data_IF_062093055460
#
_entry.id   IF_062093055460
#
_cell.length_a   1.000
_cell.length_b   1.000
_cell.length_c   1.000
_cell.angle_alpha   90.00
_cell.angle_beta   90.00
_cell.angle_gamma   90.00
#
_symmetry.space_group_name_H-M   'P 1'
#
loop_
_entity.id
_entity.type
_entity.pdbx_description
1 polymer ?
#
# COMPACT_ATOMS: atom_id res chain seq x y z
N UNK A 1 7.19 13.15 -9.75
CA UNK A 1 5.59 13.39 -9.84
C UNK A 1 5.44 12.30 -9.21
N UNK A 2 5.06 12.16 -7.87
CA UNK A 2 4.24 11.38 -7.20
C UNK A 2 2.69 11.42 -7.54
N UNK A 3 2.41 9.94 -7.18
CA UNK A 3 1.02 9.43 -7.90
C UNK A 3 0.44 9.12 -6.80
N UNK A 4 -0.28 9.04 -5.65
CA UNK A 4 -1.27 8.71 -5.01
C UNK A 4 -2.34 8.06 -6.00
N UNK A 5 -2.60 7.16 -6.06
CA UNK A 5 -4.18 6.95 -7.46
C UNK A 5 -4.87 5.91 -6.14
N UNK A 6 -6.28 6.61 -6.21
CA UNK A 6 -7.14 5.22 -5.32
C UNK A 6 -7.88 4.84 -6.77
N UNK A 7 -7.44 3.45 -6.79
CA UNK A 7 -8.21 3.22 -8.17
C UNK A 7 -9.95 2.63 -7.50
N UNK A 8 -10.63 3.73 -7.60
CA UNK A 8 -12.49 3.30 -7.80
C UNK A 8 -12.52 2.16 -8.36
N UNK A 9 -12.39 1.44 -9.52
CA UNK A 9 -12.42 0.40 -10.17
C UNK A 9 -12.29 -1.06 -8.99
N UNK A 10 -10.96 -1.09 -8.83
CA UNK A 10 -10.32 -2.16 -8.06
C UNK A 10 -10.33 -2.04 -5.97
N UNK A 11 -11.15 -0.51 -6.12
CA UNK A 11 -11.37 -0.89 -4.29
C UNK A 11 -9.92 -1.27 -3.48
N UNK A 12 -9.02 -0.33 -4.64
CA UNK A 12 -7.71 -0.78 -4.15
C UNK A 12 -6.95 0.76 -3.54
N UNK A 13 -5.98 0.71 -2.64
CA UNK A 13 -5.48 2.05 -2.60
C UNK A 13 -3.67 1.86 -2.93
N UNK A 14 -3.49 2.59 -3.92
CA UNK A 14 -1.98 2.49 -4.73
C UNK A 14 -1.12 3.56 -4.10
N UNK A 15 0.06 3.59 -3.61
CA UNK A 15 1.29 4.22 -3.36
C UNK A 15 2.17 3.76 -4.49
N UNK A 16 2.86 4.61 -5.80
CA UNK A 16 3.64 4.37 -6.63
C UNK A 16 4.94 5.30 -6.46
N UNK A 17 6.49 4.68 -6.55
CA UNK A 17 7.13 5.94 -6.45
C UNK A 17 8.54 5.33 -7.08
N UNK A 18 9.01 5.70 -8.06
CA UNK A 18 9.91 5.14 -9.05
C UNK A 18 9.39 3.35 -9.57
N UNK A 19 10.79 2.75 -9.11
CA UNK A 19 10.24 1.19 -9.46
C UNK A 19 9.24 0.56 -8.52
N UNK A 20 9.29 1.23 -7.20
CA UNK A 20 8.35 0.71 -6.02
C UNK A 20 6.70 1.13 -6.27
N UNK A 21 5.75 -0.08 -6.07
CA UNK A 21 4.75 0.14 -6.07
C UNK A 21 3.95 -0.67 -4.70
N UNK A 22 3.28 -0.18 -3.92
CA UNK A 22 2.40 -0.74 -2.32
C UNK A 22 1.24 -1.18 -3.10
N UNK A 23 0.48 -1.97 -2.75
CA UNK A 23 -0.89 -1.74 -3.29
C UNK A 23 -1.17 -2.46 -1.79
N UNK A 24 -2.58 -1.73 -1.49
CA UNK A 24 -3.92 -2.03 0.08
C UNK A 24 -4.81 -2.57 -1.31
N UNK A 25 -5.39 -3.66 -0.53
CA UNK A 25 -6.93 -4.28 -1.23
C UNK A 25 -7.36 -5.17 0.31
N UNK A 26 -8.94 -4.19 0.05
CA UNK A 26 -9.80 -5.06 1.01
C UNK A 26 -10.38 -6.42 0.48
N UNK A 27 -10.28 -7.73 1.23
CA UNK A 27 -10.93 -9.17 0.54
C UNK A 27 -11.96 -9.44 1.99
N UNK A 28 -13.32 -9.27 2.11
CA UNK A 28 -13.99 -9.52 3.30
C UNK A 28 -13.62 -8.59 4.29
N UNK A 29 -13.31 -9.35 5.62
CA UNK A 29 -13.07 -8.98 6.37
C UNK A 29 -11.08 -8.32 7.01
N UNK A 30 -10.53 -8.95 5.71
CA UNK A 30 -9.01 -9.48 5.72
C UNK A 30 -8.22 -7.76 4.59
N UNK A 31 -7.50 -7.34 4.89
CA UNK A 31 -6.89 -6.53 4.54
C UNK A 31 -5.22 -6.81 3.50
N UNK A 32 -5.32 -6.58 2.46
CA UNK A 32 -4.00 -7.83 1.81
C UNK A 32 -3.01 -6.42 1.94
N UNK A 33 -1.60 -6.12 1.97
CA UNK A 33 -0.91 -5.09 1.94
C UNK A 33 -0.04 -5.94 0.77
N UNK A 34 0.13 -5.19 -0.56
CA UNK A 34 1.41 -5.95 -1.50
C UNK A 34 2.54 -5.22 -1.55
N UNK A 35 3.55 -5.72 -1.63
CA UNK A 35 5.00 -4.67 -2.26
C UNK A 35 5.33 -5.30 -3.42
N UNK A 36 5.61 -3.97 -4.61
CA UNK A 36 6.07 -4.73 -5.95
C UNK A 36 7.19 -3.91 -6.21
N UNK A 37 7.93 -4.64 -7.03
CA UNK A 37 9.62 -3.58 -7.32
C UNK A 37 9.65 -4.42 -8.92
N UNK A 38 10.13 -3.02 -9.45
CA UNK A 38 10.72 -3.51 -10.82
C UNK A 38 12.79 -2.86 -11.22
N UNK A 39 12.92 -3.77 -11.77
CA UNK A 39 14.81 -3.21 -12.18
C UNK A 39 15.62 -3.50 -12.68
N UNK A 40 16.42 -2.88 -13.32
CA UNK A 40 17.11 -3.23 -14.73
C UNK A 40 17.51 -4.72 -13.99
N UNK A 41 18.19 -5.05 -13.34
CA UNK A 41 18.38 -6.58 -12.58
C UNK A 41 17.27 -7.46 -12.64
N UNK A 42 15.85 -6.73 -12.06
CA UNK A 42 14.68 -7.63 -11.57
C UNK A 42 14.08 -7.95 -12.66
N UNK A 43 13.89 -6.89 -13.98
CA UNK A 43 12.97 -7.25 -14.96
C UNK A 43 11.77 -6.95 -15.08
N UNK A 44 11.05 -7.60 -15.30
CA UNK A 44 9.13 -7.23 -15.00
C UNK A 44 9.07 -6.96 -13.86
N UNK A 45 7.79 -6.14 -13.21
CA UNK A 45 7.37 -5.93 -12.26
C UNK A 45 6.83 -7.19 -11.43
N UNK A 46 7.60 -7.30 -10.06
CA UNK A 46 7.30 -8.77 -9.58
C UNK A 46 7.05 -8.27 -8.08
N UNK A 47 5.76 -9.27 -7.20
CA UNK A 47 5.90 -8.99 -6.29
C UNK A 47 7.10 -9.97 -5.47
N UNK A 48 7.87 -8.55 -4.24
CA UNK A 48 8.15 -8.97 -3.07
C UNK A 48 7.52 -9.45 -1.93
N UNK A 49 6.95 -9.58 -1.32
CA UNK A 49 6.17 -9.03 -0.53
C UNK A 49 4.70 -8.86 -0.32
N UNK A 50 4.06 -9.67 0.29
CA UNK A 50 2.48 -10.03 0.43
C UNK A 50 2.12 -10.34 1.56
N UNK A 51 1.17 -9.02 2.39
CA UNK A 51 0.96 -10.11 3.71
C UNK A 51 -0.31 -9.72 4.31
N UNK A 52 -1.60 -10.36 5.13
CA UNK A 52 -2.55 -10.54 5.36
C UNK A 52 -3.55 -10.08 6.54
N UNK A 53 -3.77 -8.90 6.50
CA UNK A 53 -4.10 -8.81 7.80
C UNK A 53 -5.85 -8.44 8.33
N UNK A 54 -5.91 -9.13 9.79
CA UNK A 54 -7.72 -8.72 10.38
C UNK A 54 -7.64 -7.37 10.49
N UNK A 55 -6.71 -6.76 10.98
CA UNK A 55 -6.45 -5.46 11.85
C UNK A 55 -6.42 -4.48 10.62
N UNK A 56 -7.42 -3.80 10.57
CA UNK A 56 -6.97 -2.22 9.53
C UNK A 56 -5.76 -1.41 10.50
N UNK A 57 -5.49 -1.65 11.63
CA UNK A 57 -4.28 -0.95 12.31
C UNK A 57 -3.09 -1.49 11.57
N UNK A 58 -2.77 -3.01 12.06
CA UNK A 58 -1.42 -3.62 11.57
C UNK A 58 -1.11 -3.47 10.28
N UNK A 59 -2.44 -3.40 9.37
CA UNK A 59 -2.25 -3.22 7.61
C UNK A 59 -1.70 -1.88 7.15
N UNK A 60 -1.98 -0.91 8.42
CA UNK A 60 -1.23 0.65 8.02
C UNK A 60 0.33 0.82 8.38
N UNK A 61 0.43 -0.16 9.84
CA UNK A 61 1.36 0.43 10.09
C UNK A 61 2.47 -0.79 8.74
N UNK A 62 2.17 -1.76 8.34
CA UNK A 62 2.72 -2.87 7.63
C UNK A 62 3.05 -1.73 6.17
N UNK A 63 1.46 -1.06 5.80
CA UNK A 63 2.11 0.50 4.36
C UNK A 63 3.06 1.02 5.04
N UNK A 64 3.47 1.41 5.73
CA UNK A 64 3.74 2.43 6.43
C UNK A 64 5.31 1.96 6.74
N UNK A 65 5.63 0.58 7.05
CA UNK A 65 6.52 0.27 6.93
C UNK A 65 7.59 -0.53 5.93
N UNK A 66 6.60 -0.74 4.63
CA UNK A 66 6.99 -0.79 3.21
C UNK A 66 7.16 0.44 2.70
N UNK A 67 6.50 1.56 2.85
CA UNK A 67 6.74 2.85 2.28
C UNK A 67 8.21 3.28 2.26
N UNK A 68 8.73 3.31 4.06
CA UNK A 68 9.60 3.92 4.38
C UNK A 68 10.65 2.60 4.19
N UNK A 69 10.85 1.82 3.42
CA UNK A 69 11.47 0.54 3.11
C UNK A 69 11.53 0.92 1.26
N UNK A 70 10.64 1.92 1.12
CA UNK A 70 10.81 1.71 -0.24
C UNK A 70 11.59 3.37 -1.18
N UNK A 71 11.55 4.06 -0.04
CA UNK A 71 11.70 5.39 -0.20
C UNK A 71 13.02 5.81 1.08
N UNK A 72 13.10 5.46 1.87
CA UNK A 72 14.22 5.58 2.96
C UNK A 72 13.86 6.91 3.61
N UNK A 73 12.47 7.37 3.74
CA UNK A 73 11.82 8.86 4.16
C UNK A 73 10.58 8.51 5.36
N UNK A 74 10.31 8.42 6.38
CA UNK A 74 9.87 7.93 7.71
C UNK A 74 8.39 8.85 7.77
N UNK A 75 8.93 10.49 6.96
CA UNK A 75 7.82 11.16 7.14
C UNK A 75 6.72 10.52 5.79
N UNK A 76 7.31 10.33 4.78
CA UNK A 76 6.85 10.10 4.02
C UNK A 76 5.61 8.94 4.24
N UNK A 77 6.34 7.73 4.98
CA UNK A 77 5.87 6.68 5.50
C UNK A 77 4.23 7.10 6.37
N UNK A 78 4.90 7.74 7.45
CA UNK A 78 3.66 8.47 7.91
C UNK A 78 2.80 8.89 7.37
N UNK A 79 2.64 9.94 6.44
CA UNK A 79 2.24 10.60 5.52
C UNK A 79 0.95 9.64 4.92
N UNK A 80 1.87 8.59 4.06
CA UNK A 80 0.87 7.66 2.94
C UNK A 80 0.19 6.62 4.31
N UNK A 81 0.89 6.27 5.04
CA UNK A 81 0.01 5.54 6.19
C UNK A 81 -1.54 5.95 7.02
N UNK A 82 -1.41 7.41 7.30
CA UNK A 82 -2.49 7.99 7.38
C UNK A 82 -3.13 7.79 6.50
N UNK A 83 -3.05 8.51 5.25
CA UNK A 83 -3.72 8.20 3.76
C UNK A 83 -4.56 7.20 3.58
N UNK A 84 -3.99 5.71 3.81
CA UNK A 84 -4.22 4.53 4.26
C UNK A 84 -5.41 4.26 4.83
N UNK A 85 -5.21 4.44 6.07
CA UNK A 85 -5.84 4.20 7.28
C UNK A 85 -7.46 5.08 7.08
N UNK A 86 -7.14 6.54 6.31
CA UNK A 86 -8.34 6.79 5.97
C UNK A 86 -9.17 6.46 5.07
N UNK A 87 -8.21 5.75 3.98
CA UNK A 87 -9.48 4.86 3.08
C UNK A 87 -9.73 3.83 3.47
N UNK A 88 -8.89 2.64 4.61
CA UNK A 88 -9.42 1.91 4.85
C UNK A 88 -11.12 2.33 5.73
N UNK A 89 -11.34 3.17 6.67
CA UNK A 89 -12.03 3.60 7.42
C UNK A 89 -13.55 3.44 6.57
N UNK A 90 -13.27 4.51 5.31
CA UNK A 90 -14.02 5.10 4.19
C UNK A 90 -14.54 3.64 3.80
N UNK A 91 -13.64 2.40 3.50
CA UNK A 91 -13.71 1.24 2.68
C UNK A 91 -14.54 0.36 3.71
N UNK A 92 -14.50 0.39 5.18
CA UNK A 92 -15.31 -0.47 6.11
C UNK A 92 -16.63 0.62 6.56
N UNK A 93 -16.94 1.62 6.05
CA UNK A 93 -18.44 2.66 6.18
C UNK A 93 -19.14 2.35 4.86
N UNK A 94 -18.55 1.92 4.03
CA UNK A 94 -19.30 1.66 2.67
C UNK A 94 -19.65 0.08 2.06
N UNK A 95 -19.11 -0.93 3.10
CA UNK A 95 -19.55 -2.33 3.08
C UNK A 95 -20.82 -2.86 4.20
#
# INVERSE_FOLDING_TARGET
>A
MMVDHIDEAANEFIWKKGSSLICLSRSGESWTVEYQTSGRLLGARRSQYQATHRQAKLAAWDVMARVINACHDEDEGLQVALRAAQWMRRSEAGA
#
